data_IF_918707861775
#
_entry.id   IF_918707861775
#
_cell.length_a   1.000
_cell.length_b   1.000
_cell.length_c   1.000
_cell.angle_alpha   90.00
_cell.angle_beta   90.00
_cell.angle_gamma   90.00
#
_symmetry.space_group_name_H-M   'P 1'
#
loop_
_entity.id
_entity.type
_entity.pdbx_description
1 polymer ?
#
# COMPACT_ATOMS: atom_id res chain seq x y z
N UNK A 1 -5.77 -15.07 -7.21
CA UNK A 1 -4.14 -15.81 -7.43
C UNK A 1 -4.21 -17.09 -6.71
N UNK A 2 -3.66 -18.44 -7.05
CA UNK A 2 -2.39 -19.03 -6.49
C UNK A 2 -1.87 -17.77 -5.51
N UNK A 3 -1.79 -18.96 -4.38
CA UNK A 3 -1.22 -18.26 -3.20
C UNK A 3 0.61 -18.25 -3.74
N UNK A 4 1.13 -18.69 -4.00
CA UNK A 4 2.33 -19.35 -4.13
C UNK A 4 2.68 -18.25 -5.35
N UNK A 5 1.89 -17.90 -6.33
CA UNK A 5 1.84 -16.94 -7.11
C UNK A 5 1.69 -15.74 -6.94
N UNK A 6 0.68 -15.24 -5.79
CA UNK A 6 1.35 -13.88 -5.18
C UNK A 6 2.34 -13.48 -4.78
N UNK A 7 2.98 -14.83 -3.96
CA UNK A 7 3.96 -14.39 -3.14
C UNK A 7 5.23 -14.72 -3.85
N UNK A 8 5.18 -15.27 -5.22
CA UNK A 8 6.66 -14.83 -5.64
C UNK A 8 6.52 -13.33 -6.67
N UNK A 9 5.45 -13.08 -7.12
CA UNK A 9 5.00 -11.67 -7.57
C UNK A 9 5.37 -10.70 -6.50
N UNK A 10 5.24 -10.50 -5.28
CA UNK A 10 5.78 -9.95 -4.07
C UNK A 10 6.72 -9.49 -4.02
N UNK A 11 7.53 -10.83 -3.87
CA UNK A 11 9.00 -10.93 -3.97
C UNK A 11 9.47 -10.00 -5.08
N UNK A 12 9.22 -10.30 -6.53
CA UNK A 12 9.55 -9.49 -7.63
C UNK A 12 9.36 -7.76 -7.47
N UNK A 13 8.02 -8.01 -6.68
CA UNK A 13 7.76 -6.60 -6.21
C UNK A 13 8.73 -6.02 -5.61
N UNK A 14 9.34 -6.70 -4.25
CA UNK A 14 10.13 -5.98 -3.63
C UNK A 14 11.57 -5.63 -4.17
N UNK A 15 11.84 -6.29 -5.42
CA UNK A 15 13.17 -5.68 -6.24
C UNK A 15 12.80 -4.60 -6.93
N UNK A 16 11.11 -4.41 -7.27
CA UNK A 16 11.11 -3.10 -8.50
C UNK A 16 10.82 -2.15 -7.40
N UNK A 17 10.62 -2.18 -6.08
CA UNK A 17 10.38 -1.27 -5.61
C UNK A 17 11.79 -0.87 -4.72
N UNK A 18 12.69 -1.58 -4.52
CA UNK A 18 14.02 -1.06 -4.47
C UNK A 18 15.25 -0.28 -5.75
N UNK A 19 14.53 -0.52 -6.37
CA UNK A 19 15.05 -0.18 -7.80
C UNK A 19 14.18 1.19 -7.70
N UNK A 20 12.82 1.64 -7.80
CA UNK A 20 12.15 3.04 -7.89
C UNK A 20 12.63 3.31 -6.65
N UNK A 21 12.85 2.98 -5.39
CA UNK A 21 13.44 3.37 -4.25
C UNK A 21 14.94 4.18 -4.84
N UNK A 22 15.91 3.83 -4.95
CA UNK A 22 17.19 4.13 -5.31
C UNK A 22 17.04 5.21 -6.27
N UNK A 23 15.91 4.69 -7.12
CA UNK A 23 15.98 5.96 -8.48
C UNK A 23 15.17 7.74 -8.07
N UNK A 24 14.55 7.38 -6.91
CA UNK A 24 13.78 8.34 -6.29
C UNK A 24 14.98 9.09 -5.29
N UNK A 25 16.29 8.52 -5.14
CA UNK A 25 17.43 9.25 -4.09
C UNK A 25 17.46 8.29 -3.18
N UNK A 26 17.32 7.11 -3.05
CA UNK A 26 17.95 6.29 -1.35
C UNK A 26 19.27 5.68 -1.70
N UNK A 27 19.56 5.37 -0.88
CA UNK A 27 20.68 4.91 -0.79
C UNK A 27 21.04 3.41 -1.20
N UNK A 28 21.58 3.43 -2.31
CA UNK A 28 22.09 2.09 -2.75
C UNK A 28 22.65 1.69 -1.94
N UNK A 29 24.19 1.74 -1.93
CA UNK A 29 25.34 0.87 -1.33
C UNK A 29 25.41 1.17 0.01
N UNK A 30 25.40 2.40 0.94
CA UNK A 30 25.74 2.64 2.22
C UNK A 30 24.85 2.04 3.13
N UNK A 31 23.41 2.27 2.79
CA UNK A 31 22.25 1.53 3.41
C UNK A 31 21.51 0.63 2.74
N UNK A 32 22.20 -0.49 1.82
CA UNK A 32 21.43 -1.19 0.88
C UNK A 32 20.63 -1.85 2.34
N UNK A 33 20.60 -2.74 3.24
CA UNK A 33 19.55 -3.66 4.07
C UNK A 33 18.24 -2.38 4.50
N UNK A 34 19.12 -1.14 4.82
CA UNK A 34 17.22 -0.07 5.02
C UNK A 34 16.60 -0.23 4.01
N UNK A 35 16.87 0.40 2.81
CA UNK A 35 16.59 0.39 1.63
C UNK A 35 15.68 -0.74 1.18
N UNK A 36 16.49 -1.75 1.69
CA UNK A 36 15.44 -3.39 1.00
C UNK A 36 14.62 -3.84 2.30
N UNK A 37 14.67 -3.57 3.33
CA UNK A 37 13.59 -3.56 4.41
C UNK A 37 12.76 -2.79 4.37
N UNK A 38 12.73 -1.14 3.48
CA UNK A 38 11.62 -0.36 2.89
C UNK A 38 10.59 -1.10 2.05
N UNK A 39 12.20 -1.30 0.88
CA UNK A 39 10.94 -2.26 0.24
C UNK A 39 10.35 -3.77 0.11
N UNK A 40 10.67 -4.08 1.35
CA UNK A 40 9.45 -5.40 1.50
C UNK A 40 8.32 -4.40 2.70
N UNK A 41 8.67 -4.09 3.12
CA UNK A 41 7.60 -2.96 4.01
C UNK A 41 6.46 -2.35 2.82
N UNK A 42 6.89 -2.01 1.79
CA UNK A 42 6.50 -1.30 1.09
C UNK A 42 4.96 -2.58 0.35
N UNK A 43 5.90 -3.68 -0.69
CA UNK A 43 5.17 -4.65 -1.09
C UNK A 43 4.39 -4.73 -0.37
N UNK A 44 4.47 -5.99 1.13
CA UNK A 44 3.30 -6.47 1.77
C UNK A 44 2.61 -5.88 2.07
N UNK A 45 2.47 -3.78 2.27
CA UNK A 45 1.23 -3.13 2.48
C UNK A 45 0.76 -2.91 1.15
N UNK A 46 1.54 -2.74 0.09
CA UNK A 46 0.59 -2.43 -1.06
C UNK A 46 0.52 -3.49 -2.37
N UNK A 47 1.42 -4.32 -2.44
CA UNK A 47 1.14 -5.34 -3.51
C UNK A 47 0.47 -6.56 -3.05
N UNK A 48 0.95 -7.51 -1.67
CA UNK A 48 0.89 -8.64 -1.06
C UNK A 48 -0.76 -8.66 -1.31
N UNK A 49 -1.77 -7.93 -0.46
CA UNK A 49 -3.16 -7.65 -0.20
C UNK A 49 -4.05 -7.44 -1.63
N UNK A 50 -3.36 -6.82 -2.81
CA UNK A 50 -3.73 -6.67 -4.25
C UNK A 50 -3.76 -8.49 -4.53
N UNK A 51 -2.61 -8.80 -5.02
CA UNK A 51 -2.44 -9.95 -5.20
C UNK A 51 -3.02 -11.45 -4.27
N UNK A 52 -3.57 -11.33 -3.18
CA UNK A 52 -4.34 -12.29 -2.61
C UNK A 52 -6.15 -12.17 -3.29
N UNK A 53 -6.33 -10.97 -3.33
CA UNK A 53 -7.62 -10.35 -3.72
C UNK A 53 -8.00 -10.62 -5.23
N UNK A 54 -6.90 -10.64 -6.22
CA UNK A 54 -7.09 -10.35 -7.56
C UNK A 54 -7.24 -12.18 -7.42
N UNK A 55 -7.78 -12.38 -8.90
CA UNK A 55 -8.26 -13.73 -9.30
C UNK A 55 -7.08 -14.20 -10.32
N UNK A 56 -6.94 -12.92 -11.31
CA UNK A 56 -6.33 -13.09 -12.33
C UNK A 56 -5.62 -11.81 -12.20
N UNK A 57 -4.57 -11.13 -13.35
CA UNK A 57 -4.04 -10.62 -14.45
C UNK A 57 -5.38 -8.79 -14.41
N UNK A 58 -6.36 -9.41 -15.24
CA UNK A 58 -7.32 -8.71 -15.51
C UNK A 58 -8.29 -7.87 -14.38
N UNK A 59 -8.40 -8.99 -13.33
CA UNK A 59 -9.49 -8.73 -12.36
C UNK A 59 -8.39 -7.59 -11.23
N UNK A 60 -6.85 -7.31 -11.27
CA UNK A 60 -6.24 -6.96 -11.07
C UNK A 60 -5.81 -5.62 -11.27
N UNK A 61 -6.45 -5.36 -13.01
CA UNK A 61 -6.63 -4.32 -13.85
C UNK A 61 -7.77 -2.97 -12.65
N UNK A 62 -8.82 -4.44 -12.77
CA UNK A 62 -9.97 -3.70 -12.69
C UNK A 62 -9.74 -3.21 -10.74
N UNK A 63 -9.31 -3.83 -10.22
CA UNK A 63 -9.10 -3.54 -8.66
C UNK A 63 -8.65 -2.31 -8.70
N UNK A 64 -7.45 -2.20 -9.33
CA UNK A 64 -6.62 -1.04 -9.37
C UNK A 64 -7.37 0.16 -9.97
N UNK A 65 -7.90 0.47 -11.46
CA UNK A 65 -8.08 1.51 -12.21
C UNK A 65 -9.95 1.01 -12.04
N UNK A 66 -10.72 0.51 -11.75
CA UNK A 66 -11.92 0.05 -12.28
C UNK A 66 -12.65 1.23 -10.90
N UNK A 67 -13.76 1.84 -11.78
CA UNK A 67 -14.67 3.04 -10.87
C UNK A 67 -15.87 2.31 -10.20
N UNK A 68 -16.50 1.48 -10.19
CA UNK A 68 -17.49 1.16 -10.01
C UNK A 68 -17.83 -0.54 -9.56
N UNK A 69 -18.33 -0.55 -8.86
CA UNK A 69 -18.40 -2.05 -8.11
C UNK A 69 -17.73 -3.07 -7.88
N UNK A 70 -16.71 -2.65 -6.94
CA UNK A 70 -15.32 -3.70 -6.55
C UNK A 70 -16.20 -4.64 -5.13
N UNK A 71 -15.82 -5.96 -5.17
CA UNK A 71 -16.02 -6.39 -3.71
C UNK A 71 -15.34 -5.83 -2.43
N UNK A 72 -16.41 -5.92 -1.32
CA UNK A 72 -15.60 -5.65 -0.46
C UNK A 72 -13.93 -5.55 0.11
N UNK A 73 -13.89 -7.21 0.16
CA UNK A 73 -12.40 -7.73 0.26
C UNK A 73 -11.39 -6.45 -1.06
N UNK A 74 -11.65 -6.29 -2.12
CA UNK A 74 -11.60 -5.25 -3.05
C UNK A 74 -10.48 -4.11 -2.83
N UNK A 75 -12.34 -3.34 -2.60
CA UNK A 75 -12.07 -2.00 -2.06
C UNK A 75 -11.23 -1.98 -0.56
N UNK A 76 -10.80 -3.25 0.06
CA UNK A 76 -10.22 -2.83 1.11
C UNK A 76 -8.33 -2.83 0.70
N UNK A 77 -8.45 -3.65 0.27
CA UNK A 77 -7.14 -4.17 -0.55
C UNK A 77 -6.70 -3.15 -1.45
N UNK A 78 -7.15 -2.23 -2.08
CA UNK A 78 -7.16 -1.27 -2.96
C UNK A 78 -6.96 0.14 -2.27
N UNK A 79 -7.34 0.39 -1.28
CA UNK A 79 -7.39 1.55 -0.33
C UNK A 79 -6.29 1.59 0.87
N UNK A 80 -6.11 -0.20 0.86
CA UNK A 80 -4.87 -0.09 2.40
C UNK A 80 -3.76 -0.01 0.91
N UNK A 81 -3.79 -0.21 0.01
CA UNK A 81 -2.45 -0.21 -1.28
C UNK A 81 -2.09 1.22 -1.48
N UNK A 82 -3.19 1.79 -1.99
CA UNK A 82 -2.84 3.04 -1.88
C UNK A 82 -2.29 3.98 -0.50
N UNK A 83 -3.43 4.08 0.32
CA UNK A 83 -2.68 4.36 1.55
C UNK A 83 -1.55 4.19 1.97
N UNK A 84 -1.01 3.12 2.23
CA UNK A 84 0.46 2.54 1.84
C UNK A 84 1.82 3.17 0.82
N UNK A 85 1.17 3.45 -0.42
CA UNK A 85 1.92 3.92 -1.23
C UNK A 85 1.69 5.82 -0.39
N UNK A 86 0.76 6.42 -0.78
CA UNK A 86 0.78 7.68 -0.31
C UNK A 86 1.36 8.04 1.08
N UNK A 87 1.03 6.98 1.60
CA UNK A 87 1.87 7.68 3.07
C UNK A 87 3.69 7.29 2.99
N UNK A 88 4.31 6.26 2.17
CA UNK A 88 5.62 6.60 2.12
C UNK A 88 5.90 7.61 1.34
N UNK A 89 5.34 8.13 0.81
CA UNK A 89 5.66 9.16 -0.42
C UNK A 89 5.61 10.49 0.69
N UNK A 90 4.81 10.50 1.96
CA UNK A 90 4.44 11.20 2.39
C UNK A 90 5.62 11.46 3.29
N UNK A 91 6.25 10.24 4.10
CA UNK A 91 7.13 10.49 4.47
C UNK A 91 8.50 10.46 3.84
N UNK A 92 9.23 10.25 2.70
CA UNK A 92 10.41 10.58 1.58
C UNK A 92 9.73 12.25 1.93
N UNK A 93 8.39 12.82 1.96
CA UNK A 93 8.92 14.34 1.99
C UNK A 93 9.23 15.02 2.93
N UNK A 94 9.35 14.46 4.58
CA UNK A 94 9.72 14.58 5.92
C UNK A 94 10.93 14.49 5.60
N UNK A 95 11.47 14.08 4.61
CA UNK A 95 13.56 14.10 5.13
C UNK A 95 14.41 15.26 4.82
N UNK A 96 13.74 15.66 3.67
CA UNK A 96 14.64 17.53 3.16
C UNK A 96 13.37 18.38 3.91
N UNK A 97 12.75 18.00 4.96
CA UNK A 97 12.60 18.89 5.92
C UNK A 97 13.52 19.22 7.59
N UNK A 98 14.57 18.06 7.33
CA UNK A 98 15.49 18.55 8.30
C UNK A 98 15.81 18.75 9.55
N UNK A 99 14.47 18.10 10.38
CA UNK A 99 14.52 18.71 11.38
C UNK A 99 15.30 18.43 12.95
N UNK A 100 16.96 17.92 12.38
CA UNK A 100 17.93 17.22 13.04
C UNK A 100 17.43 15.89 13.87
N UNK A 101 16.22 15.29 13.43
CA UNK A 101 15.56 14.51 14.41
C UNK A 101 16.00 13.06 13.97
N UNK A 102 16.15 11.79 14.54
CA UNK A 102 16.10 10.98 14.50
C UNK A 102 15.17 10.13 13.36
N UNK A 103 14.37 10.29 13.85
CA UNK A 103 12.93 9.53 13.17
C UNK A 103 12.70 9.87 11.64
N UNK A 104 13.79 11.17 11.30
CA UNK A 104 13.49 12.00 9.95
C UNK A 104 14.57 10.80 9.03
N UNK A 105 15.28 10.41 9.93
CA UNK A 105 16.70 9.52 9.22
C UNK A 105 15.91 7.73 8.26
N UNK A 106 16.21 8.41 7.28
CA UNK A 106 15.86 7.35 6.21
C UNK A 106 16.18 5.68 6.53
N UNK A 107 15.33 4.69 6.44
CA UNK A 107 14.10 4.36 5.95
C UNK A 107 13.11 4.57 7.39
N UNK A 108 13.55 5.33 8.14
CA UNK A 108 12.28 5.22 8.80
C UNK A 108 11.07 5.86 8.67
N UNK A 109 10.75 7.25 8.33
CA UNK A 109 9.89 8.22 8.04
C UNK A 109 9.33 7.38 6.35
N UNK A 110 9.54 7.32 5.55
CA UNK A 110 8.75 6.08 4.71
C UNK A 110 7.90 4.82 5.33
N UNK A 111 9.24 3.85 6.06
CA UNK A 111 8.26 2.61 6.85
C UNK A 111 7.22 2.54 7.86
N UNK A 112 7.41 4.30 8.58
CA UNK A 112 6.21 4.47 9.00
C UNK A 112 5.02 4.99 8.69
N UNK A 113 5.06 5.89 7.20
CA UNK A 113 4.17 6.32 6.61
C UNK A 113 3.29 5.28 5.57
N UNK A 114 4.19 4.30 5.19
CA UNK A 114 3.67 3.04 4.91
C UNK A 114 2.70 2.24 5.70
N UNK A 115 3.04 1.58 6.95
CA UNK A 115 1.82 1.34 7.99
C UNK A 115 1.09 2.25 8.07
N UNK A 116 1.15 2.99 8.50
CA UNK A 116 0.25 4.37 9.02
C UNK A 116 -0.82 5.18 7.74
N UNK A 117 -0.07 4.90 6.74
CA UNK A 117 -0.85 5.60 5.45
C UNK A 117 -1.64 4.18 4.87
N UNK A 118 -1.32 3.02 4.99
CA UNK A 118 -2.39 1.92 4.97
C UNK A 118 -3.18 1.66 5.91
N UNK A 119 -2.93 1.55 7.08
CA UNK A 119 -4.04 1.66 8.45
C UNK A 119 -5.16 2.33 8.00
N UNK A 120 -4.70 3.71 7.39
CA UNK A 120 -5.60 5.28 7.97
C UNK A 120 -6.68 4.23 6.01
N UNK A 121 -5.98 3.64 5.34
CA UNK A 121 -6.58 3.56 3.78
C UNK A 121 -7.56 2.41 4.30
N UNK A 122 -6.84 1.25 5.12
CA UNK A 122 -8.60 0.02 5.55
C UNK A 122 -9.60 0.84 6.62
N UNK A 123 -9.20 1.58 7.30
CA UNK A 123 -10.06 2.28 7.90
C UNK A 123 -11.16 3.11 7.15
N UNK A 124 -10.40 3.61 6.34
CA UNK A 124 -11.59 4.57 5.41
C UNK A 124 -12.27 3.92 4.57
N UNK A 125 -11.60 2.57 4.12
CA UNK A 125 -12.18 1.70 3.23
C UNK A 125 -13.54 1.04 3.87
N UNK A 126 -12.79 0.47 5.32
CA UNK A 126 -14.07 0.12 6.42
C UNK A 126 -15.71 1.10 6.57
N UNK A 127 -14.85 2.44 6.95
CA UNK A 127 -15.95 3.14 6.87
C UNK A 127 -16.77 3.59 6.01
N UNK A 128 -16.06 3.29 4.99
CA UNK A 128 -17.06 3.31 3.45
C UNK A 128 -17.99 2.09 3.14
N UNK A 129 -17.41 0.89 3.64
CA UNK A 129 -18.45 -0.44 3.31
C UNK A 129 -19.46 -0.21 4.69
N UNK A 130 -19.57 0.32 5.77
CA UNK A 130 -20.24 0.49 6.62
C UNK A 130 -21.02 1.54 5.94
N UNK A 131 -21.07 2.66 5.71
CA UNK A 131 -22.06 3.40 5.19
C UNK A 131 -22.94 2.96 4.12
N UNK A 132 -22.25 2.65 3.35
CA UNK A 132 -22.92 2.16 1.95
C UNK A 132 -23.56 1.01 2.61
N UNK A 133 -23.51 0.06 3.54
CA UNK A 133 -24.40 -0.91 4.38
C UNK A 133 -25.71 -0.53 4.72
N UNK A 134 -25.11 0.66 5.74
CA UNK A 134 -26.43 1.36 6.40
C UNK A 134 -27.62 2.07 5.09
N UNK A 135 -27.14 2.88 4.52
CA UNK A 135 -27.72 3.31 3.62
C UNK A 135 -28.99 2.13 2.70
N UNK A 136 -28.04 1.42 2.07
CA UNK A 136 -29.13 0.05 1.45
C UNK A 136 -29.93 -0.72 2.59
N UNK A 137 -29.51 -0.48 4.16
CA UNK A 137 -30.56 -1.39 5.00
C UNK A 137 -31.99 -0.19 5.57
N UNK A 138 -31.90 1.24 5.10
CA UNK A 138 -32.50 2.02 5.01
C UNK A 138 -33.67 1.94 3.74
N UNK A 139 -32.98 2.11 2.99
CA UNK A 139 -33.70 2.04 1.36
C UNK A 139 -34.96 0.55 1.43
N UNK A 140 -34.58 -0.52 2.55
CA UNK A 140 -35.48 -1.49 2.42
C UNK A 140 -36.56 -1.51 3.27
N UNK A 141 -36.43 -0.31 4.61
CA UNK A 141 -37.23 -0.15 5.48
C UNK A 141 -38.68 1.11 4.83
N UNK A 142 -38.11 2.14 3.98
CA UNK A 142 -39.04 2.72 3.22
C UNK A 142 -39.90 2.07 1.99
#
# INVERSE_FOLDING_TARGET
>A
MKLNRAISYTALGVIINHAIAVLFGAPFLSHFTATFVFSIVLAIVSIFPLLLVAENFDSLDIILFGERQLSHKCLLAHHLSLGGIFGAWFGAFVIPLDWDRWWQRWPLPCVFGTVFGGILGFLFSSYKIFLSRSERKLEKLI
#
